data_IF_255550629125
#
_entry.id   IF_255550629125
#
_cell.length_a   1.000
_cell.length_b   1.000
_cell.length_c   1.000
_cell.angle_alpha   90.00
_cell.angle_beta   90.00
_cell.angle_gamma   90.00
#
_symmetry.space_group_name_H-M   'P 1'
#
loop_
_entity.id
_entity.type
_entity.pdbx_description
1 polymer ?
#
# COMPACT_ATOMS: atom_id res chain seq x y z
N UNK A 1 -30.93 15.45 -21.29
CA UNK A 1 -30.59 14.58 -21.02
C UNK A 1 -29.32 14.62 -20.26
N UNK A 2 -29.62 14.80 -18.46
CA UNK A 2 -28.69 15.11 -17.45
C UNK A 2 -28.08 13.71 -17.23
N UNK A 3 -26.77 14.00 -17.04
CA UNK A 3 -25.66 12.68 -16.78
C UNK A 3 -25.31 13.01 -15.71
N UNK A 4 -25.79 14.35 -14.23
CA UNK A 4 -25.40 14.28 -13.18
C UNK A 4 -26.18 13.13 -11.88
N UNK A 5 -25.28 12.75 -11.19
CA UNK A 5 -24.77 12.49 -9.54
C UNK A 5 -24.89 11.05 -9.38
N UNK A 6 -23.78 10.88 -8.04
CA UNK A 6 -23.73 9.60 -7.44
C UNK A 6 -22.93 8.16 -7.34
N UNK A 7 -21.85 8.43 -7.46
CA UNK A 7 -20.92 7.44 -6.69
C UNK A 7 -20.12 7.64 -5.37
N UNK A 8 -20.06 9.09 -5.62
CA UNK A 8 -18.86 9.29 -4.17
C UNK A 8 -19.81 9.29 -2.95
N UNK A 9 -20.18 8.45 -2.50
CA UNK A 9 -20.73 8.17 -1.07
C UNK A 9 -20.75 7.00 -0.38
N UNK A 10 -19.43 6.22 -0.38
CA UNK A 10 -18.69 5.19 -0.16
C UNK A 10 -19.14 5.45 1.36
N UNK A 11 -20.03 4.98 2.76
CA UNK A 11 -20.37 5.09 4.45
C UNK A 11 -18.22 5.02 4.00
N UNK A 12 -17.57 5.27 5.00
CA UNK A 12 -16.33 5.17 5.63
C UNK A 12 -16.10 3.63 6.20
N UNK A 13 -16.08 2.46 5.58
CA UNK A 13 -15.91 0.99 5.74
C UNK A 13 -15.04 1.10 6.96
N UNK A 14 -15.62 0.70 7.87
CA UNK A 14 -14.93 0.33 9.37
C UNK A 14 -14.17 -0.93 9.32
N UNK A 15 -12.82 -1.12 9.07
CA UNK A 15 -11.85 -2.21 8.92
C UNK A 15 -10.90 -2.39 10.10
N UNK A 16 -11.47 -2.62 10.86
CA UNK A 16 -10.70 -3.13 12.27
C UNK A 16 -9.25 -3.75 12.21
N UNK A 17 -8.37 -3.16 12.84
CA UNK A 17 -6.75 -3.07 13.00
C UNK A 17 -6.91 -4.77 13.30
N UNK A 18 -6.17 -5.47 11.53
CA UNK A 18 -5.94 -6.57 11.45
C UNK A 18 -4.41 -6.93 12.15
N UNK A 19 -4.30 -6.61 13.68
CA UNK A 19 -3.13 -7.83 14.30
C UNK A 19 -3.48 -9.07 13.54
N UNK A 20 -2.37 -9.96 13.14
CA UNK A 20 -2.35 -10.95 13.28
C UNK A 20 -1.02 -11.81 12.48
N UNK A 21 -0.57 -13.01 12.71
CA UNK A 21 0.52 -13.94 13.06
C UNK A 21 0.30 -14.40 11.54
N UNK A 22 1.64 -14.85 10.73
CA UNK A 22 1.31 -15.32 9.88
C UNK A 22 0.89 -16.69 9.78
N UNK A 23 0.03 -16.62 8.04
CA UNK A 23 -0.35 -18.08 8.15
C UNK A 23 -1.19 -18.47 6.90
N UNK A 24 -0.28 -18.72 5.90
CA UNK A 24 -0.97 -18.46 4.56
C UNK A 24 -2.15 -19.02 4.52
N UNK A 25 -3.17 -18.49 3.87
CA UNK A 25 -4.33 -19.06 3.05
C UNK A 25 -4.41 -19.15 1.70
N UNK A 26 -4.83 -20.17 1.42
CA UNK A 26 -5.14 -20.75 0.07
C UNK A 26 -6.04 -19.33 -0.97
N UNK A 27 -6.82 -18.48 0.06
CA UNK A 27 -7.33 -17.58 -0.98
C UNK A 27 -6.65 -16.28 -1.63
N UNK A 28 -5.44 -15.90 -1.10
CA UNK A 28 -4.36 -15.46 -1.26
C UNK A 28 -3.77 -15.29 -2.59
N UNK A 29 -3.96 -16.18 -3.14
CA UNK A 29 -3.13 -16.71 -4.51
C UNK A 29 -3.84 -16.02 -6.05
N UNK A 30 -5.13 -16.26 -5.41
CA UNK A 30 -5.96 -14.87 -6.67
C UNK A 30 -6.30 -13.92 -7.00
N UNK A 31 -6.08 -13.65 -5.57
CA UNK A 31 -5.31 -11.68 -5.01
C UNK A 31 -4.50 -11.22 -5.80
N UNK A 32 -2.98 -11.92 -5.67
CA UNK A 32 -1.51 -11.37 -5.54
C UNK A 32 -1.55 -11.32 -7.21
N UNK A 33 -2.05 -12.05 -8.28
CA UNK A 33 -1.81 -11.83 -9.67
C UNK A 33 -3.15 -10.35 -10.01
N UNK A 34 -3.98 -10.72 -9.61
CA UNK A 34 -4.75 -9.02 -9.77
C UNK A 34 -4.34 -7.99 -9.07
N UNK A 35 -3.56 -8.29 -8.16
CA UNK A 35 -2.51 -7.01 -7.32
C UNK A 35 -1.70 -6.55 -7.77
N UNK A 36 -0.46 -7.77 -8.67
CA UNK A 36 0.36 -7.45 -9.20
C UNK A 36 0.18 -6.57 -10.24
N UNK A 37 -0.98 -6.89 -11.40
CA UNK A 37 -1.30 -6.53 -12.04
C UNK A 37 -1.61 -4.91 -12.03
N UNK A 38 -2.21 -4.56 -10.78
CA UNK A 38 -2.48 -3.38 -10.58
C UNK A 38 -2.13 -2.52 -10.25
N UNK A 39 -0.89 -2.90 -9.47
CA UNK A 39 0.83 -2.35 -9.13
C UNK A 39 1.84 -1.70 -10.37
N UNK A 40 1.92 -2.91 -11.05
CA UNK A 40 2.35 -2.77 -12.80
C UNK A 40 1.73 -1.90 -13.18
N UNK A 41 0.60 -1.80 -13.42
CA UNK A 41 -0.19 -0.32 -14.31
C UNK A 41 -0.01 0.81 -13.50
N UNK A 42 0.15 0.85 -12.33
CA UNK A 42 0.44 2.40 -11.24
C UNK A 42 2.12 2.52 -12.06
N UNK A 43 2.90 1.52 -11.93
CA UNK A 43 4.30 2.25 -12.61
C UNK A 43 4.53 2.34 -14.26
N UNK A 44 3.31 2.19 -14.55
CA UNK A 44 2.71 3.10 -16.36
C UNK A 44 2.06 4.22 -16.52
N UNK A 45 1.00 4.45 -15.35
CA UNK A 45 -0.15 5.24 -15.08
C UNK A 45 0.64 6.44 -14.89
N UNK A 46 1.42 6.32 -13.66
CA UNK A 46 1.94 7.77 -13.14
C UNK A 46 2.65 8.48 -13.76
N UNK A 47 3.60 8.21 -14.62
CA UNK A 47 4.18 8.69 -15.21
C UNK A 47 4.01 9.52 -16.63
N UNK A 48 2.70 9.21 -16.69
CA UNK A 48 2.20 9.96 -18.33
C UNK A 48 0.76 10.29 -17.64
N UNK A 49 1.09 10.45 -16.03
CA UNK A 49 -0.23 11.27 -15.55
C UNK A 49 -1.57 10.81 -16.00
N UNK A 50 -1.54 9.51 -15.76
CA UNK A 50 -3.18 8.88 -16.50
C UNK A 50 -3.76 8.17 -15.32
N UNK A 51 -4.74 8.63 -14.52
CA UNK A 51 -5.81 8.05 -13.72
C UNK A 51 -6.14 6.68 -13.78
N UNK A 52 -5.49 6.02 -12.64
CA UNK A 52 -5.76 4.44 -12.45
C UNK A 52 -6.17 4.20 -11.95
N UNK A 53 -7.70 4.16 -11.21
CA UNK A 53 -7.86 4.04 -9.86
C UNK A 53 -7.39 2.43 -9.03
N UNK A 54 -7.27 2.45 -8.34
CA UNK A 54 -6.90 1.42 -7.32
C UNK A 54 -8.08 1.50 -6.45
N UNK A 55 -8.93 -0.03 -6.48
CA UNK A 55 -10.46 -0.09 -5.47
C UNK A 55 -9.83 -0.44 -4.45
N UNK A 56 -10.44 0.75 -3.25
CA UNK A 56 -9.99 0.43 -2.04
C UNK A 56 -9.81 -0.69 -1.47
N UNK A 57 -10.67 -1.65 -1.31
CA UNK A 57 -10.49 -2.88 -0.99
C UNK A 57 -9.83 -4.06 -1.13
N UNK A 58 -9.69 -4.21 -2.65
CA UNK A 58 -8.58 -4.88 -2.92
C UNK A 58 -7.25 -4.41 -2.73
N UNK A 59 -6.76 -2.71 -2.62
CA UNK A 59 -5.31 -2.56 -2.00
C UNK A 59 -5.63 -2.87 -0.61
N UNK A 60 -6.32 -2.74 0.40
CA UNK A 60 -6.10 -2.93 1.46
C UNK A 60 -6.13 -4.26 1.77
N UNK A 61 -6.66 -5.05 1.26
CA UNK A 61 -6.28 -6.89 1.34
C UNK A 61 -4.92 -7.07 0.63
N UNK A 62 -4.55 -6.65 -0.50
CA UNK A 62 -3.16 -6.70 -0.66
C UNK A 62 -2.02 -5.55 -0.03
N UNK A 63 -2.53 -4.70 0.99
CA UNK A 63 -1.69 -3.84 1.70
C UNK A 63 -1.44 -4.27 2.99
N UNK A 64 -2.88 -5.21 3.59
CA UNK A 64 -2.77 -5.95 5.09
C UNK A 64 -1.64 -7.16 4.37
N UNK A 65 -1.29 -7.99 3.77
CA UNK A 65 -0.84 -9.10 3.13
C UNK A 65 0.28 -8.68 3.27
N UNK A 66 0.80 -8.04 2.24
CA UNK A 66 2.33 -7.13 2.30
C UNK A 66 2.71 -6.88 3.17
N UNK A 67 2.30 -5.62 4.07
CA UNK A 67 2.82 -5.32 5.46
C UNK A 67 3.61 -6.31 5.88
N UNK A 68 3.16 -6.96 5.89
CA UNK A 68 4.00 -8.45 7.03
C UNK A 68 5.03 -9.46 6.64
N UNK A 69 5.07 -9.18 4.90
CA UNK A 69 5.44 -10.32 4.49
C UNK A 69 7.01 -9.74 4.05
N UNK A 70 8.25 -11.02 4.32
CA UNK A 70 9.42 -10.89 4.09
C UNK A 70 9.81 -10.78 2.63
N UNK A 71 9.12 -11.77 1.92
CA UNK A 71 9.45 -11.75 0.67
C UNK A 71 9.61 -9.98 -0.39
N UNK A 72 8.45 -9.38 0.47
CA UNK A 72 8.62 -7.44 0.21
C UNK A 72 10.12 -6.95 0.70
N UNK A 73 10.22 -7.53 1.59
CA UNK A 73 11.23 -7.30 2.83
C UNK A 73 10.20 -5.51 3.15
N UNK A 74 9.06 -5.72 3.40
CA UNK A 74 8.09 -5.07 4.13
C UNK A 74 8.59 -4.78 5.52
N UNK A 75 8.37 -5.85 5.96
CA UNK A 75 8.88 -5.74 7.89
C UNK A 75 10.12 -4.38 8.12
N UNK A 76 11.43 -5.32 7.30
CA UNK A 76 12.12 -4.26 7.73
C UNK A 76 11.92 -2.85 6.81
N UNK A 77 11.69 -2.65 5.73
CA UNK A 77 11.07 -1.11 5.11
C UNK A 77 10.15 -0.22 6.43
N UNK A 78 9.08 -0.75 6.71
CA UNK A 78 7.89 -0.14 7.30
C UNK A 78 8.25 -0.62 9.04
N UNK A 79 9.89 -1.05 9.60
CA UNK A 79 9.52 -0.69 11.15
C UNK A 79 9.59 0.49 11.57
N UNK A 80 8.84 0.85 12.79
CA UNK A 80 8.66 1.70 13.85
C UNK A 80 8.22 2.60 12.79
N UNK A 81 7.02 2.43 11.43
CA UNK A 81 6.21 3.51 11.35
C UNK A 81 4.78 2.98 11.42
N UNK A 82 4.17 3.72 11.58
CA UNK A 82 2.49 4.00 11.66
C UNK A 82 2.34 4.35 10.31
N UNK A 83 1.40 3.31 9.60
CA UNK A 83 1.00 3.76 8.35
C UNK A 83 -0.58 3.48 8.38
N UNK A 84 -0.98 4.90 7.82
CA UNK A 84 -2.37 5.69 7.90
C UNK A 84 -2.65 5.64 6.45
N UNK A 85 -4.22 5.11 6.53
CA UNK A 85 -4.61 5.25 5.01
C UNK A 85 -5.19 6.28 4.60
N UNK A 86 -5.62 7.40 4.37
CA UNK A 86 -6.44 8.58 4.03
C UNK A 86 -7.97 8.42 3.41
N UNK A 87 -7.97 7.36 2.40
CA UNK A 87 -8.69 6.84 1.74
C UNK A 87 -10.11 5.87 1.91
N UNK A 88 -9.40 5.07 3.04
CA UNK A 88 -9.82 3.77 3.99
C UNK A 88 -9.84 4.33 5.49
N UNK A 89 -10.38 3.43 6.00
CA UNK A 89 -10.22 3.07 7.34
C UNK A 89 -9.52 1.90 7.81
N UNK A 90 -8.23 2.11 7.75
CA UNK A 90 -6.55 0.79 7.41
C UNK A 90 -5.48 1.67 8.35
N UNK A 91 -5.08 1.08 9.22
CA UNK A 91 -3.65 1.90 10.09
C UNK A 91 -2.74 -0.06 10.08
N UNK A 92 -1.86 0.47 10.25
CA UNK A 92 -0.93 -0.84 10.62
C UNK A 92 0.53 -0.36 11.31
N UNK A 93 0.95 -0.88 11.87
CA UNK A 93 2.41 -0.57 12.54
C UNK A 93 2.21 0.23 13.84
N UNK A 94 3.11 0.84 14.22
CA UNK A 94 3.40 2.47 15.04
C UNK A 94 4.53 2.97 15.18
N UNK A 95 4.62 3.82 15.67
CA UNK A 95 5.88 5.32 15.64
C UNK A 95 5.57 6.22 14.59
N UNK A 96 6.19 6.62 13.71
CA UNK A 96 6.12 7.87 13.34
C UNK A 96 5.18 8.09 11.79
N UNK A 97 4.42 9.24 11.85
CA UNK A 97 2.75 8.57 11.16
C UNK A 97 3.89 8.74 9.26
N UNK A 98 3.07 7.93 8.93
CA UNK A 98 2.61 8.42 7.02
C UNK A 98 1.88 7.77 6.94
N UNK A 99 1.33 8.74 5.96
CA UNK A 99 -0.12 9.00 5.70
C UNK A 99 -0.54 9.11 4.04
N UNK A 100 -1.26 8.43 3.63
CA UNK A 100 -1.17 8.45 2.43
C UNK A 100 -2.77 7.71 1.44
N UNK A 101 -3.00 7.52 0.35
CA UNK A 101 -4.20 6.40 -0.24
C UNK A 101 -3.65 4.74 -0.14
N UNK A 102 -4.35 3.83 0.68
CA UNK A 102 -4.00 2.63 0.23
C UNK A 102 -3.17 2.11 -1.15
N UNK A 103 -3.11 2.88 -2.32
CA UNK A 103 -2.75 2.95 -3.23
C UNK A 103 -0.87 3.26 -2.89
N UNK A 104 -0.63 4.10 -2.36
CA UNK A 104 0.38 4.54 -2.18
C UNK A 104 1.22 4.12 -1.08
N UNK A 105 0.72 3.34 -0.48
CA UNK A 105 1.09 2.56 0.95
C UNK A 105 1.34 1.53 0.42
N UNK A 106 0.36 0.56 -0.69
CA UNK A 106 0.67 -0.36 -1.19
C UNK A 106 2.17 -0.49 -2.49
N UNK A 107 2.41 0.52 -2.75
CA UNK A 107 3.51 1.04 -3.61
C UNK A 107 4.79 0.73 -2.93
N UNK A 108 4.86 1.57 -1.63
CA UNK A 108 5.90 1.81 -0.77
C UNK A 108 5.96 0.14 -0.38
N UNK A 109 5.08 -0.41 0.39
CA UNK A 109 5.13 -1.70 1.31
C UNK A 109 5.66 -2.77 -0.07
N UNK A 110 5.37 -2.57 -1.13
CA UNK A 110 6.08 -3.27 -2.51
C UNK A 110 7.31 -2.76 -2.39
N UNK A 111 8.07 -1.99 -2.28
CA UNK A 111 9.52 -1.37 -2.69
C UNK A 111 9.20 -0.60 -3.84
N UNK A 112 8.15 -0.01 -4.20
CA UNK A 112 8.02 0.63 -5.05
C UNK A 112 7.99 2.36 -4.95
N UNK A 113 9.16 3.01 -5.26
CA UNK A 113 9.41 4.48 -4.76
C UNK A 113 8.29 5.68 -5.43
N UNK A 114 7.93 4.82 -6.24
CA UNK A 114 6.99 5.39 -6.78
C UNK A 114 5.02 5.93 -6.18
N UNK A 115 5.28 5.24 -5.06
CA UNK A 115 4.35 5.61 -4.07
C UNK A 115 4.38 6.97 -3.13
N UNK A 116 5.80 6.92 -3.05
CA UNK A 116 6.21 8.13 -1.95
C UNK A 116 6.23 9.89 -2.31
N UNK A 117 5.55 9.77 -4.07
CA UNK A 117 4.87 11.25 -4.33
C UNK A 117 3.48 11.34 -3.59
N UNK A 118 2.72 10.03 -3.40
CA UNK A 118 1.32 10.58 -2.61
C UNK A 118 1.64 10.69 -1.10
N UNK A 119 2.31 10.23 -0.57
CA UNK A 119 2.42 10.17 1.05
C UNK A 119 3.42 11.18 1.41
N UNK A 120 2.36 11.40 3.32
CA UNK A 120 2.91 12.41 3.96
C UNK A 120 3.27 12.07 5.38
N UNK A 121 3.71 12.68 6.19
CA UNK A 121 3.75 12.60 7.37
C UNK A 121 5.47 12.66 8.05
N UNK A 122 5.78 12.86 9.77
CA UNK A 122 7.05 12.46 10.29
C UNK A 122 7.76 11.60 10.23
N UNK A 123 7.26 10.27 9.44
CA UNK A 123 8.20 9.26 9.40
C UNK A 123 8.75 9.40 7.38
N UNK A 124 8.30 10.42 6.87
CA UNK A 124 8.65 10.28 5.64
C UNK A 124 10.40 10.40 5.55
N UNK A 125 10.90 10.94 6.38
CA UNK A 125 12.81 11.08 5.53
C UNK A 125 13.78 9.71 5.86
N UNK A 126 12.75 8.79 7.29
CA UNK A 126 13.19 7.80 7.75
C UNK A 126 12.66 6.31 6.54
N UNK A 127 11.60 6.43 6.03
CA UNK A 127 10.93 5.47 4.75
C UNK A 127 11.72 5.84 3.41
N UNK A 128 12.02 6.78 3.19
CA UNK A 128 12.62 7.68 2.12
C UNK A 128 14.47 6.95 2.23
N UNK A 129 14.76 7.35 3.52
CA UNK A 129 16.25 6.91 3.06
C UNK A 129 16.47 5.05 2.67
N UNK A 130 15.06 4.34 3.60
CA UNK A 130 14.88 3.03 3.26
C UNK A 130 14.76 2.64 2.12
N UNK A 131 14.05 3.30 1.17
CA UNK A 131 13.91 3.48 -0.24
C UNK A 131 14.76 3.51 -0.60
N UNK A 132 15.94 4.17 -1.03
CA UNK A 132 17.20 4.08 -1.46
C UNK A 132 18.27 3.50 -0.67
N UNK A 133 18.34 2.61 0.20
CA UNK A 133 19.32 1.85 0.70
C UNK A 133 19.73 0.50 -0.98
N UNK A 134 20.70 0.26 -0.70
CA UNK A 134 21.18 -0.51 -1.75
C UNK A 134 20.14 -1.74 -1.59
N UNK A 135 19.91 -2.28 -2.59
CA UNK A 135 19.06 -3.73 -3.51
C UNK A 135 19.63 -4.77 -2.64
N UNK A 136 18.55 -5.70 -2.08
CA UNK A 136 18.92 -6.85 -0.91
C UNK A 136 19.67 -7.80 -2.05
N UNK A 137 20.88 -7.81 -1.17
CA UNK A 137 21.56 -9.24 -1.85
C UNK A 137 21.00 -10.24 -1.97
N UNK A 138 20.73 -10.79 -2.95
CA UNK A 138 19.87 -12.11 -2.66
C UNK A 138 21.44 -12.67 -2.67
N UNK A 139 20.93 -13.27 -1.45
CA UNK A 139 22.02 -14.56 -0.58
C UNK A 139 21.72 -15.87 -1.40
N UNK A 140 23.10 -16.01 -1.25
CA UNK A 140 23.82 -17.79 -2.45
C UNK A 140 23.17 -18.77 -1.57
#
# INVERSE_FOLDING_TARGET
>A
MDWATSIYASPKARSRSVDRRAGSRPGVIASSRSMMERVHGQDIARPLHRDRPLPAGPAVAALTYVAGDRFYDAPARLADLHLVATDVDWTSGSGQEISGTAGDLLLIATGRPAGLAGLSGPGMDVLTARMQGPAPRLGR
#
